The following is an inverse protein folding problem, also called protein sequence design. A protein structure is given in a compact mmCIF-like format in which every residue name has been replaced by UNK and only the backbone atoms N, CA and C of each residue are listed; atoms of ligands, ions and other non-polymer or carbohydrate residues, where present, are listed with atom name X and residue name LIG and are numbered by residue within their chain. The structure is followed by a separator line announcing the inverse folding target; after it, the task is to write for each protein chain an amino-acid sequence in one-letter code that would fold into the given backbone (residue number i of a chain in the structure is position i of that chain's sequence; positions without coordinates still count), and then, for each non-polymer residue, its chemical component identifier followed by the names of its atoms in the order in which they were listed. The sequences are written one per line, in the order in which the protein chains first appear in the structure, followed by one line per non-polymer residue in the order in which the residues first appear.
data_IF_571931129626
#
_entry.id   IF_571931129626
#
_cell.length_a   1.000
_cell.length_b   1.000
_cell.length_c   1.000
_cell.angle_alpha   90.00
_cell.angle_beta   90.00
_cell.angle_gamma   90.00
#
_symmetry.space_group_name_H-M   'P 1'
#
loop_
_entity.id
_entity.type
_entity.pdbx_description
1 polymer ?
#
# COMPACT_ATOMS: atom_id res chain seq x y z
N UNK A 1 -24.39 -10.23 66.89
CA UNK A 1 -23.13 -9.36 66.85
C UNK A 1 -23.03 -9.70 65.51
N UNK A 2 -22.18 -8.40 64.79
CA UNK A 2 -20.98 -8.27 63.59
C UNK A 2 -21.24 -8.36 62.16
N UNK A 3 -21.61 -7.41 61.76
CA UNK A 3 -21.69 -6.83 60.35
C UNK A 3 -20.34 -7.18 59.89
N UNK A 4 -20.73 -7.65 58.20
CA UNK A 4 -19.31 -7.44 57.38
C UNK A 4 -20.21 -6.93 56.38
N UNK A 5 -19.91 -5.39 55.77
CA UNK A 5 -20.52 -4.27 54.74
C UNK A 5 -19.35 -4.45 53.69
N UNK A 6 -20.03 -5.14 52.76
CA UNK A 6 -18.63 -5.09 51.47
C UNK A 6 -19.32 -3.99 50.81
N UNK A 7 -18.34 -3.01 50.61
CA UNK A 7 -18.02 -2.13 49.98
C UNK A 7 -17.78 -2.68 48.33
N UNK A 8 -18.58 -2.46 47.32
CA UNK A 8 -18.21 -3.06 46.07
C UNK A 8 -18.07 -1.33 45.15
N UNK A 9 -16.50 -0.55 44.93
CA UNK A 9 -16.42 0.56 44.46
C UNK A 9 -17.11 0.56 43.19
N UNK A 10 -17.64 1.75 43.04
CA UNK A 10 -17.88 2.00 41.65
C UNK A 10 -16.66 2.47 41.14
N UNK A 11 -16.05 1.66 40.16
CA UNK A 11 -15.08 1.81 39.58
C UNK A 11 -15.45 2.32 38.09
N UNK A 12 -15.24 4.15 38.38
CA UNK A 12 -15.40 4.78 36.87
C UNK A 12 -14.13 4.37 35.96
N UNK A 13 -14.92 3.64 35.30
CA UNK A 13 -13.98 3.49 33.89
C UNK A 13 -13.63 4.65 33.04
N UNK A 14 -12.63 5.42 33.45
CA UNK A 14 -12.31 6.99 32.92
C UNK A 14 -11.60 6.24 31.58
N UNK A 15 -12.71 5.42 30.58
CA UNK A 15 -11.75 5.44 29.15
C UNK A 15 -10.95 6.91 28.73
N UNK A 16 -9.94 6.43 29.29
CA UNK A 16 -8.60 7.55 28.69
C UNK A 16 -8.59 7.07 27.30
N UNK A 17 -8.70 8.39 26.25
CA UNK A 17 -8.91 7.76 25.43
C UNK A 17 -6.81 7.14 24.63
N UNK A 18 -7.00 6.33 24.40
CA UNK A 18 -5.93 5.76 23.36
C UNK A 18 -5.49 6.23 22.24
N UNK A 19 -4.92 7.98 22.57
CA UNK A 19 -3.82 8.44 21.32
C UNK A 19 -3.13 7.99 20.94
N UNK A 20 -3.28 6.98 19.76
CA UNK A 20 -2.63 6.34 18.95
C UNK A 20 -1.57 7.54 18.63
N UNK A 21 -0.46 7.19 19.16
CA UNK A 21 0.75 8.26 18.55
C UNK A 21 0.91 7.90 17.73
N UNK A 22 1.18 8.37 16.00
CA UNK A 22 1.71 7.74 14.82
C UNK A 22 3.22 7.24 15.31
N UNK A 23 2.72 6.45 14.68
CA UNK A 23 4.54 5.60 14.85
C UNK A 23 5.30 6.20 13.76
N UNK A 24 5.19 6.83 12.67
CA UNK A 24 5.69 7.94 11.58
C UNK A 24 5.02 9.55 11.99
N UNK A 25 6.05 9.96 11.04
CA UNK A 25 5.34 12.01 11.37
C UNK A 25 4.75 12.06 9.50
N UNK A 26 5.63 11.18 8.71
CA UNK A 26 5.22 11.39 7.42
C UNK A 26 5.77 9.93 6.61
N UNK A 27 5.16 9.50 5.32
CA UNK A 27 5.19 8.38 4.68
C UNK A 27 7.11 8.25 4.38
N UNK A 28 7.37 9.34 4.44
CA UNK A 28 9.02 9.36 4.17
C UNK A 28 9.69 9.02 4.95
N UNK A 29 9.64 9.17 6.36
CA UNK A 29 9.73 8.91 7.93
C UNK A 29 9.91 7.59 7.83
N UNK A 30 8.57 6.92 7.26
CA UNK A 30 8.11 5.41 7.66
C UNK A 30 9.34 4.41 6.94
N UNK A 31 9.46 4.85 5.31
CA UNK A 31 9.91 4.36 4.35
C UNK A 31 11.67 4.32 4.75
N UNK A 32 12.20 5.71 5.50
CA UNK A 32 13.27 6.01 5.88
C UNK A 32 14.36 4.95 6.66
N UNK A 33 12.80 4.52 7.87
CA UNK A 33 13.04 3.90 9.01
C UNK A 33 12.83 2.46 8.55
N UNK A 34 12.26 2.14 7.20
CA UNK A 34 12.03 0.56 6.36
C UNK A 34 10.96 -0.12 7.30
N UNK A 35 9.52 1.00 7.81
CA UNK A 35 8.56 0.59 8.62
C UNK A 35 7.74 0.12 6.84
N UNK A 36 7.29 -0.79 7.07
CA UNK A 36 6.05 -1.63 6.32
C UNK A 36 4.64 -0.62 6.69
N UNK A 37 4.40 0.42 5.68
CA UNK A 37 3.18 0.89 5.77
C UNK A 37 1.74 0.12 4.61
N UNK A 38 0.87 -0.12 5.34
CA UNK A 38 -0.54 -0.41 4.61
C UNK A 38 -1.13 0.64 4.65
N UNK A 39 -2.25 1.25 2.86
CA UNK A 39 -2.89 2.31 2.65
C UNK A 39 -4.09 1.85 1.96
N UNK A 40 -5.30 2.16 2.49
CA UNK A 40 -6.53 0.97 2.10
C UNK A 40 -7.43 2.49 1.47
N UNK A 41 -7.42 2.63 0.12
CA UNK A 41 -8.33 3.53 -0.47
C UNK A 41 -9.65 2.85 -0.85
N UNK A 42 -10.78 3.25 -1.15
CA UNK A 42 -12.01 2.49 -1.58
C UNK A 42 -12.86 3.71 -2.28
N UNK A 43 -13.05 2.91 -3.69
CA UNK A 43 -13.46 4.30 -4.43
C UNK A 43 -14.93 4.67 -4.35
N UNK A 44 -15.62 5.56 -5.25
CA UNK A 44 -16.85 5.59 -4.87
C UNK A 44 -17.71 4.29 -5.41
N UNK A 45 -17.50 3.24 -5.78
CA UNK A 45 -18.08 2.21 -6.04
C UNK A 45 -17.89 0.83 -5.37
N UNK A 46 -17.22 1.23 -3.87
CA UNK A 46 -16.64 0.23 -2.95
C UNK A 46 -15.87 -0.26 -3.10
N UNK A 47 -14.78 -0.27 -4.06
CA UNK A 47 -13.65 -0.96 -4.37
C UNK A 47 -12.96 -0.60 -3.50
N UNK A 48 -12.25 -1.50 -3.18
CA UNK A 48 -11.00 -1.01 -2.02
C UNK A 48 -9.66 -1.33 -2.20
N UNK A 49 -8.94 -0.74 -2.83
CA UNK A 49 -7.44 -1.14 -3.19
C UNK A 49 -6.81 -0.78 -2.20
N UNK A 50 -5.78 -2.01 -1.86
CA UNK A 50 -4.41 -2.06 -0.94
C UNK A 50 -3.37 -1.60 -1.38
N UNK A 51 -2.45 -0.32 -1.18
CA UNK A 51 -1.53 0.14 -1.68
C UNK A 51 -0.11 -0.49 -0.42
N UNK A 52 0.69 -1.25 -0.24
CA UNK A 52 1.80 -1.13 0.61
C UNK A 52 3.34 -0.60 0.17
N UNK A 53 4.08 -0.14 0.98
CA UNK A 53 5.16 0.47 1.31
C UNK A 53 6.08 0.22 2.06
N UNK A 54 6.80 -0.25 1.38
CA UNK A 54 8.22 -0.80 2.29
C UNK A 54 9.98 0.13 1.61
N UNK A 55 10.69 0.35 2.05
CA UNK A 55 11.93 1.16 1.57
C UNK A 55 11.31 1.97 -0.35
N UNK A 56 12.06 1.50 -1.20
CA UNK A 56 11.79 1.51 -2.73
C UNK A 56 10.78 0.55 -3.01
N UNK A 57 10.21 0.12 -2.27
CA UNK A 57 8.81 -1.07 -3.32
C UNK A 57 7.89 -0.43 -2.18
N UNK A 58 7.15 -0.64 -3.88
CA UNK A 58 5.45 -0.10 -3.47
C UNK A 58 4.76 -1.15 -3.93
N UNK A 59 3.89 -2.02 -3.62
CA UNK A 59 2.91 -3.02 -3.79
C UNK A 59 1.79 -2.34 -3.70
N UNK A 60 0.81 -2.76 -5.35
CA UNK A 60 -1.10 -2.52 -4.85
C UNK A 60 -1.44 -3.90 -5.07
N UNK A 61 -2.93 -3.95 -4.50
CA UNK A 61 -3.26 -5.28 -4.31
C UNK A 61 -4.72 -5.07 -5.03
N UNK A 62 -5.31 -5.62 -5.59
CA UNK A 62 -6.79 -5.27 -5.96
C UNK A 62 -7.27 -3.69 -7.27
N UNK A 63 -5.71 -3.37 -7.62
CA UNK A 63 -6.13 -2.33 -8.46
C UNK A 63 -7.03 -2.46 -9.65
N UNK A 64 -8.00 -1.61 -10.05
CA UNK A 64 -8.60 -1.58 -11.54
C UNK A 64 -9.73 -2.28 -11.30
N UNK A 65 -11.29 -1.65 -11.78
CA UNK A 65 -12.62 -1.17 -11.87
C UNK A 65 -13.00 -2.57 -12.81
N UNK A 66 -14.01 -3.18 -11.77
CA UNK A 66 -14.93 -4.18 -11.85
C UNK A 66 -14.73 -5.61 -11.60
N UNK A 67 -14.59 -6.35 -12.21
CA UNK A 67 -14.02 -8.32 -12.23
C UNK A 67 -12.53 -8.43 -12.04
N UNK A 68 -11.79 -7.50 -13.10
CA UNK A 68 -10.58 -7.98 -13.38
C UNK A 68 -9.50 -7.01 -12.25
N UNK A 69 -9.50 -7.85 -11.71
CA UNK A 69 -8.06 -7.55 -10.25
C UNK A 69 -6.67 -7.45 -10.74
N UNK A 70 -6.37 -6.10 -11.02
CA UNK A 70 -5.09 -6.40 -11.54
C UNK A 70 -4.08 -6.59 -10.05
N UNK A 71 -2.81 -6.74 -10.18
CA UNK A 71 -1.55 -6.89 -9.22
C UNK A 71 -0.79 -5.95 -9.63
N UNK A 72 0.01 -4.95 -9.11
CA UNK A 72 1.12 -4.03 -8.88
C UNK A 72 2.11 -4.81 -8.12
N UNK A 73 3.79 -4.14 -8.64
CA UNK A 73 4.74 -4.33 -8.10
C UNK A 73 5.65 -3.57 -8.34
N UNK A 74 5.89 -2.25 -7.77
CA UNK A 74 7.36 -1.32 -7.89
C UNK A 74 8.39 -2.05 -7.18
N UNK A 75 9.36 -2.07 -8.23
CA UNK A 75 10.30 -2.58 -7.50
C UNK A 75 11.86 -2.18 -8.19
N UNK A 76 13.02 -1.97 -8.43
CA UNK A 76 14.68 -2.35 -9.20
C UNK A 76 14.23 -1.27 -10.66
N UNK A 77 13.36 -0.42 -10.11
CA UNK A 77 13.00 0.93 -11.21
C UNK A 77 12.13 0.15 -12.40
N UNK A 78 11.39 -0.66 -12.23
CA UNK A 78 10.32 -1.84 -12.52
C UNK A 78 9.12 -2.05 -12.20
N UNK A 79 8.08 -1.81 -13.06
CA UNK A 79 6.71 -1.91 -12.31
C UNK A 79 6.23 -3.28 -13.28
N UNK A 80 5.95 -4.15 -12.43
CA UNK A 80 5.85 -5.71 -12.55
C UNK A 80 3.79 -5.38 -12.53
N UNK A 81 3.16 -5.61 -13.28
CA UNK A 81 1.53 -5.73 -13.29
C UNK A 81 1.80 -7.25 -13.78
N UNK A 82 0.05 -7.91 -13.21
CA UNK A 82 -0.45 -8.97 -13.47
C UNK A 82 -1.47 -9.15 -12.78
N UNK A 83 -2.47 -10.59 -13.73
CA UNK A 83 -3.23 -10.85 -13.33
C UNK A 83 -3.12 -12.44 -11.96
N UNK A 84 -3.62 -12.39 -10.98
CA UNK A 84 -3.76 -13.54 -10.55
C UNK A 84 -4.52 -14.66 -11.06
N UNK A 85 -5.64 -14.12 -11.89
CA UNK A 85 -6.75 -15.40 -12.68
C UNK A 85 -5.96 -15.94 -14.08
N UNK A 86 -5.54 -14.99 -15.21
CA UNK A 86 -4.77 -15.39 -15.94
C UNK A 86 -2.97 -15.89 -16.06
N UNK A 87 -2.57 -15.73 -14.95
CA UNK A 87 -1.44 -15.99 -14.85
C UNK A 87 -0.12 -15.25 -15.33
N UNK A 88 -1.05 -14.26 -16.19
CA UNK A 88 0.06 -13.53 -17.18
C UNK A 88 0.52 -12.01 -16.40
N UNK A 89 1.40 -11.23 -16.96
CA UNK A 89 1.84 -9.91 -16.38
C UNK A 89 2.67 -9.23 -17.64
N UNK A 90 3.14 -7.95 -17.09
CA UNK A 90 4.03 -7.04 -18.02
C UNK A 90 5.09 -6.79 -16.95
N UNK A 91 6.23 -6.42 -17.86
CA UNK A 91 7.32 -5.23 -16.92
C UNK A 91 7.37 -4.39 -17.95
N UNK A 92 6.84 -3.05 -17.56
CA UNK A 92 7.24 -1.66 -17.75
C UNK A 92 8.64 -1.52 -16.80
N UNK A 93 9.54 -0.34 -17.53
CA UNK A 93 10.29 0.14 -16.98
C UNK A 93 9.90 2.02 -16.68
N UNK A 94 10.30 2.33 -15.49
CA UNK A 94 9.61 3.32 -14.86
C UNK A 94 10.67 4.21 -15.47
N UNK A 95 11.11 4.61 -16.04
CA UNK A 95 11.80 5.01 -16.80
C UNK A 95 11.75 5.64 -17.70
N UNK A 96 10.71 5.10 -18.66
CA UNK A 96 10.64 4.55 -20.18
C UNK A 96 9.28 4.96 -20.04
N UNK A 97 8.53 5.17 -19.09
CA UNK A 97 7.00 5.89 -18.98
C UNK A 97 6.94 7.04 -19.11
N UNK A 98 6.37 7.61 -20.71
CA UNK A 98 6.27 8.84 -21.23
C UNK A 98 4.80 9.11 -20.89
N UNK A 99 4.72 10.51 -21.33
CA UNK A 99 3.14 11.09 -20.93
C UNK A 99 1.94 9.93 -21.27
N UNK A 100 1.34 10.18 -20.64
CA UNK A 100 0.15 8.82 -20.48
C UNK A 100 0.10 7.82 -19.66
N UNK A 101 1.36 7.57 -19.20
CA UNK A 101 1.79 6.42 -18.26
C UNK A 101 1.15 6.18 -16.79
N UNK A 102 1.44 5.34 -15.85
CA UNK A 102 0.74 5.08 -14.98
C UNK A 102 0.22 6.08 -13.92
N UNK A 103 -1.13 6.47 -14.29
CA UNK A 103 -1.47 7.75 -12.79
C UNK A 103 -1.73 6.79 -11.48
N UNK A 104 -1.72 7.61 -10.53
CA UNK A 104 -2.01 7.72 -8.80
C UNK A 104 -3.37 8.97 -9.00
N UNK A 105 -4.62 8.72 -9.26
CA UNK A 105 -5.21 9.94 -8.95
C UNK A 105 -5.34 10.87 -10.49
N UNK A 106 -4.60 11.93 -10.21
CA UNK A 106 -4.51 12.68 -10.82
C UNK A 106 -2.99 13.07 -11.52
N UNK A 107 -2.05 12.36 -10.34
CA UNK A 107 -0.43 12.34 -10.77
C UNK A 107 -0.12 11.47 -11.71
N UNK A 108 0.73 11.67 -12.28
CA UNK A 108 1.70 10.74 -13.14
C UNK A 108 3.21 10.14 -12.43
N UNK A 109 3.03 9.07 -12.45
CA UNK A 109 4.00 8.46 -11.27
C UNK A 109 5.33 7.72 -12.44
N UNK A 110 6.61 8.68 -11.70
CA UNK A 110 7.51 8.74 -12.93
C UNK A 110 8.47 8.12 -12.23
N UNK A 111 8.60 7.73 -10.88
CA UNK A 111 9.27 7.40 -9.76
C UNK A 111 8.29 6.93 -8.37
N UNK A 112 9.15 6.39 -7.48
CA UNK A 112 8.79 5.45 -6.42
C UNK A 112 8.68 7.02 -5.52
N UNK A 113 9.31 8.02 -5.45
CA UNK A 113 9.25 9.16 -4.74
C UNK A 113 8.55 9.64 -5.31
N UNK A 114 7.92 10.10 -6.22
CA UNK A 114 6.06 10.24 -6.88
C UNK A 114 4.98 9.66 -6.26
N UNK A 115 4.86 8.11 -5.88
CA UNK A 115 4.01 7.46 -5.36
C UNK A 115 4.33 8.16 -3.88
N UNK A 116 5.28 8.46 -2.92
CA UNK A 116 5.53 8.63 -1.64
C UNK A 116 5.18 9.94 -1.39
N UNK A 117 5.08 10.72 -2.63
CA UNK A 117 4.17 12.42 -2.81
C UNK A 117 2.75 11.82 -2.56
N UNK A 118 1.73 11.11 -3.12
CA UNK A 118 0.46 10.90 -3.57
C UNK A 118 -0.21 10.41 -1.83
N UNK A 119 0.86 9.43 -1.76
CA UNK A 119 0.52 8.76 0.03
C UNK A 119 0.35 9.62 0.73
N UNK A 120 1.61 10.71 0.91
CA UNK A 120 2.06 11.84 1.95
C UNK A 120 0.50 12.35 2.34
N UNK A 121 0.14 13.09 0.78
CA UNK A 121 -1.13 13.47 0.25
C UNK A 121 -2.29 13.06 1.69
N UNK A 122 -2.47 11.41 1.61
CA UNK A 122 -3.17 10.67 1.95
C UNK A 122 -2.96 9.91 2.94
N UNK A 123 -2.16 10.80 4.29
CA UNK A 123 -1.19 9.42 5.35
C UNK A 123 -2.41 9.06 6.21
N UNK A 124 -3.22 9.72 6.57
CA UNK A 124 -4.33 9.36 7.45
C UNK A 124 -5.21 7.61 6.96
N UNK A 125 -4.58 7.63 5.58
CA UNK A 125 -4.82 6.21 5.23
C UNK A 125 -3.97 5.35 5.31
N UNK A 126 -2.84 5.22 5.45
CA UNK A 126 -1.68 4.98 5.61
C UNK A 126 -1.58 4.34 7.29
N UNK A 127 -1.49 2.75 7.73
CA UNK A 127 -1.04 2.39 8.99
C UNK A 127 0.21 1.61 8.80
N UNK A 128 0.90 1.42 10.07
CA UNK A 128 2.18 0.52 10.04
C UNK A 128 1.28 -0.89 10.05
N UNK A 129 2.03 -1.56 9.47
CA UNK A 129 1.39 -3.11 8.86
C UNK A 129 2.80 -4.15 9.07
N UNK A 130 2.43 -5.28 9.42
CA UNK A 130 3.46 -6.44 10.35
C UNK A 130 3.43 -7.49 8.79
N UNK A 131 3.38 -7.17 7.84
CA UNK A 131 3.41 -7.96 6.07
C UNK A 131 4.61 -8.27 6.79
N UNK A 132 5.07 -9.65 5.70
CA UNK A 132 6.03 -10.35 5.21
C UNK A 132 7.13 -9.86 4.01
N UNK A 133 8.02 -10.25 4.05
CA UNK A 133 8.93 -9.84 3.51
C UNK A 133 8.53 -10.50 1.76
N UNK A 134 7.67 -11.69 1.85
CA UNK A 134 7.33 -12.21 0.47
C UNK A 134 6.00 -11.52 0.16
N UNK A 135 5.72 -10.25 0.54
CA UNK A 135 4.43 -9.20 -0.20
C UNK A 135 4.97 -8.38 -1.26
N UNK A 136 6.71 -8.24 -1.27
CA UNK A 136 7.31 -7.49 -2.13
C UNK A 136 7.81 -8.18 -3.03
N UNK A 137 7.93 -9.16 -2.99
CA UNK A 137 8.49 -10.32 -4.00
C UNK A 137 7.93 -10.45 -5.21
N UNK A 138 8.31 -10.82 -6.40
CA UNK A 138 8.11 -11.02 -7.95
C UNK A 138 7.46 -12.22 -7.89
N UNK A 139 6.42 -12.59 -8.05
CA UNK A 139 5.71 -14.27 -8.29
C UNK A 139 6.15 -14.73 -9.14
N UNK A 140 6.90 -16.11 -8.85
CA UNK A 140 7.01 -16.88 -9.93
C UNK A 140 6.42 -17.62 -10.59
N UNK A 141 5.00 -17.83 -10.37
CA UNK A 141 3.74 -18.49 -10.83
C UNK A 141 3.31 -17.86 -12.16
N UNK A 142 3.53 -16.34 -12.11
CA UNK A 142 3.20 -15.21 -13.21
C UNK A 142 4.41 -15.41 -14.17
N UNK A 143 3.73 -15.60 -15.59
CA UNK A 143 4.82 -15.40 -16.76
C UNK A 143 4.68 -14.03 -17.02
N UNK A 144 5.89 -13.21 -16.90
CA UNK A 144 5.94 -12.04 -17.02
C UNK A 144 6.33 -11.75 -18.72
N UNK A 145 6.07 -10.98 -19.62
CA UNK A 145 6.47 -10.57 -20.75
C UNK A 145 7.31 -8.76 -20.56
N UNK A 146 8.40 -8.85 -20.62
CA UNK A 146 8.70 -7.14 -21.07
C UNK A 146 8.26 -6.42 -22.41
N UNK A 147 7.93 -4.79 -22.11
CA UNK A 147 7.48 -3.92 -22.85
C UNK A 147 8.84 -3.23 -23.78
N UNK A 148 9.64 -3.90 -23.33
CA UNK A 148 11.24 -3.54 -23.77
C UNK A 148 11.85 -3.43 -25.50
N UNK A 149 10.45 -4.25 -26.37
CA UNK A 149 10.71 -4.21 -27.53
C UNK A 149 9.21 -3.75 -27.83
N UNK A 150 8.25 -3.54 -26.95
CA UNK A 150 7.00 -2.63 -27.65
C UNK A 150 6.99 -1.26 -28.27
N UNK A 151 7.57 -0.36 -27.27
CA UNK A 151 8.10 1.12 -27.33
C UNK A 151 8.98 1.69 -28.19
N UNK A 152 9.62 0.84 -28.97
CA UNK A 152 10.64 1.23 -29.33
C UNK A 152 10.94 1.34 -30.78
N UNK A 153 9.34 1.48 -31.25
CA UNK A 153 9.33 2.30 -33.47
C UNK A 153 9.48 3.60 -33.03
#
# INVERSE_FOLDING_TARGET
MMKKIVLIAVLTLVLSGCQKKDVFTSIRDAVTRQLTLKCEYTDEDGQTTSTYIKGQMVRMVGAGSGTTKIEGLMRDNKFYLWSNENKQGMILEIAKLTEGGAKMGEKEIKSIDDVIGVLEEKKDKCKVASEGAGLFEVPTDIKFTSTEGFFGQ
#
